data_IF_312964938451
#
_entry.id   IF_312964938451
#
_cell.length_a   1.000
_cell.length_b   1.000
_cell.length_c   1.000
_cell.angle_alpha   90.00
_cell.angle_beta   90.00
_cell.angle_gamma   90.00
#
_symmetry.space_group_name_H-M   'P 1'
#
loop_
_entity.id
_entity.type
_entity.pdbx_description
1 polymer ?
#
# COMPACT_ATOMS: atom_id res chain seq x y z
N UNK A 1 19.31 -19.17 -17.26
CA UNK A 1 18.68 -17.61 -17.95
C UNK A 1 18.04 -17.06 -16.85
N UNK A 2 18.80 -16.33 -15.77
CA UNK A 2 17.33 -15.62 -15.05
C UNK A 2 18.25 -14.40 -14.39
N UNK A 3 18.78 -13.68 -15.40
CA UNK A 3 18.73 -12.13 -15.24
C UNK A 3 17.86 -11.44 -14.64
N UNK A 4 16.32 -11.88 -15.15
CA UNK A 4 15.26 -10.85 -14.94
C UNK A 4 14.81 -10.68 -13.22
N UNK A 5 15.96 -11.28 -12.47
CA UNK A 5 14.91 -11.39 -11.49
C UNK A 5 15.40 -9.92 -10.29
N UNK A 6 16.35 -9.53 -10.61
CA UNK A 6 17.03 -8.57 -9.68
C UNK A 6 16.18 -7.20 -10.40
N UNK A 7 16.14 -6.81 -11.50
CA UNK A 7 15.69 -5.24 -11.69
C UNK A 7 14.19 -5.11 -11.33
N UNK A 8 13.36 -6.17 -12.16
CA UNK A 8 11.91 -6.42 -12.02
C UNK A 8 11.56 -6.33 -10.48
N UNK A 9 12.17 -6.48 -9.78
CA UNK A 9 11.79 -6.71 -8.45
C UNK A 9 12.13 -5.54 -7.40
N UNK A 10 12.70 -4.59 -8.07
CA UNK A 10 13.06 -3.60 -7.70
C UNK A 10 12.26 -2.14 -8.02
N UNK A 11 11.53 -2.34 -9.26
CA UNK A 11 10.53 -1.95 -9.98
C UNK A 11 9.56 -2.21 -9.43
N UNK A 12 9.12 -3.11 -8.92
CA UNK A 12 7.91 -3.81 -8.07
C UNK A 12 8.03 -3.12 -6.71
N UNK A 13 9.45 -3.02 -5.94
CA UNK A 13 8.92 -2.66 -4.94
C UNK A 13 8.86 -0.84 -4.49
N UNK A 14 9.75 -0.16 -6.00
CA UNK A 14 9.31 1.48 -6.19
C UNK A 14 7.86 1.57 -6.47
N UNK A 15 7.20 1.09 -7.01
CA UNK A 15 6.02 1.03 -7.50
C UNK A 15 4.93 0.60 -6.19
N UNK A 16 5.46 -0.41 -5.23
CA UNK A 16 4.65 -0.23 -4.17
C UNK A 16 5.29 0.55 -3.10
N UNK A 17 6.06 1.19 -3.04
CA UNK A 17 6.70 2.13 -2.12
C UNK A 17 5.64 3.20 -2.51
N UNK A 18 5.65 3.88 -3.75
CA UNK A 18 4.73 4.88 -4.25
C UNK A 18 3.31 4.80 -3.94
N UNK A 19 2.61 3.52 -4.57
CA UNK A 19 1.24 3.36 -4.12
C UNK A 19 0.81 3.51 -2.78
N UNK A 20 1.82 2.77 -1.85
CA UNK A 20 1.68 3.18 -0.39
C UNK A 20 1.69 4.59 0.17
N UNK A 21 2.89 5.44 -0.56
CA UNK A 21 2.84 6.94 -0.15
C UNK A 21 0.88 7.22 -0.81
N UNK A 22 0.67 7.15 -1.54
CA UNK A 22 -0.65 7.77 -1.57
C UNK A 22 -1.60 6.99 -1.17
N UNK A 23 -1.55 6.08 -0.65
CA UNK A 23 -2.68 4.99 0.00
C UNK A 23 -2.42 6.10 1.52
N UNK A 24 -1.08 6.86 1.67
CA UNK A 24 -1.19 7.04 3.26
C UNK A 24 -1.79 8.52 3.21
N UNK A 25 -1.51 8.73 2.22
CA UNK A 25 -2.47 10.61 2.20
C UNK A 25 -3.65 10.84 1.84
N UNK A 26 -4.25 9.44 1.19
CA UNK A 26 -5.57 9.64 1.17
C UNK A 26 -5.95 8.98 2.59
N UNK A 27 -5.64 8.60 3.56
CA UNK A 27 -5.71 7.65 4.18
C UNK A 27 -5.82 8.99 5.52
N UNK A 28 -4.44 10.25 5.50
CA UNK A 28 -5.04 11.04 6.48
C UNK A 28 -5.54 12.16 5.79
N UNK A 29 -5.76 12.22 4.53
CA UNK A 29 -6.56 13.71 3.97
C UNK A 29 -8.14 12.79 4.42
N UNK A 30 -8.62 11.66 4.24
CA UNK A 30 -10.24 11.08 4.88
C UNK A 30 -10.06 11.03 6.63
N UNK A 31 -8.97 11.29 7.45
CA UNK A 31 -8.99 11.67 8.72
C UNK A 31 -9.10 9.96 9.31
N UNK A 32 -9.02 8.90 8.61
CA UNK A 32 -8.67 7.83 9.01
C UNK A 32 -7.04 7.34 9.94
N UNK A 33 -6.00 8.19 9.19
CA UNK A 33 -4.60 7.95 10.17
C UNK A 33 -4.69 9.42 10.57
N UNK A 34 -3.99 9.79 11.88
CA UNK A 34 -3.31 11.13 12.82
C UNK A 34 -1.91 10.44 12.99
N UNK A 35 -0.99 11.33 11.93
CA UNK A 35 0.47 11.45 12.51
C UNK A 35 1.44 11.67 13.65
N UNK A 36 1.98 10.90 14.23
CA UNK A 36 3.03 9.80 13.33
C UNK A 36 2.19 8.55 13.52
N UNK A 37 2.30 8.11 12.37
CA UNK A 37 1.49 6.67 12.31
C UNK A 37 2.54 5.56 11.50
N UNK A 38 2.95 4.70 12.11
CA UNK A 38 4.47 3.76 11.81
C UNK A 38 3.24 2.68 11.03
N UNK A 39 3.84 2.34 10.05
CA UNK A 39 3.13 0.72 9.65
C UNK A 39 4.03 -0.37 10.03
N UNK A 40 2.97 -1.41 10.93
CA UNK A 40 3.84 -2.39 11.35
C UNK A 40 3.53 -3.65 9.91
N UNK A 41 4.37 -4.15 10.36
CA UNK A 41 4.65 -5.51 8.98
C UNK A 41 3.44 -6.10 8.66
N UNK A 42 2.38 -5.76 9.62
CA UNK A 42 0.75 -6.69 9.59
C UNK A 42 0.15 -5.61 8.21
N UNK A 43 0.38 -4.17 8.67
CA UNK A 43 -0.23 -3.27 7.60
C UNK A 43 0.54 -3.80 6.53
N UNK A 44 1.96 -3.44 6.38
CA UNK A 44 2.67 -3.68 5.10
C UNK A 44 2.34 -4.75 4.14
N UNK A 45 2.11 -6.03 4.91
CA UNK A 45 1.79 -7.07 4.00
C UNK A 45 0.35 -7.16 3.83
N UNK A 46 -0.46 -6.46 4.42
CA UNK A 46 -1.54 -6.34 4.01
C UNK A 46 -2.00 -5.33 2.96
N UNK A 47 -1.09 -4.27 2.92
CA UNK A 47 -0.96 -3.26 1.97
C UNK A 47 -0.50 -3.72 0.57
N UNK A 48 0.42 -4.75 0.68
CA UNK A 48 1.24 -5.38 -0.54
C UNK A 48 0.36 -6.71 -1.12
N UNK A 49 -0.60 -7.31 -0.29
CA UNK A 49 -1.97 -8.21 -0.90
C UNK A 49 -2.82 -7.22 -1.62
N UNK A 50 -3.03 -5.76 -1.26
CA UNK A 50 -3.75 -4.89 -2.14
C UNK A 50 -3.46 -4.37 -3.02
N UNK A 51 -1.99 -4.38 -3.65
CA UNK A 51 -0.84 -3.97 -4.77
C UNK A 51 -0.95 -5.29 -5.46
N UNK A 52 -0.68 -6.23 -4.78
CA UNK A 52 -0.67 -7.64 -5.96
C UNK A 52 -2.05 -7.58 -6.63
N UNK A 53 -3.43 -7.46 -6.11
CA UNK A 53 -4.65 -7.74 -6.63
C UNK A 53 -4.86 -6.71 -7.30
N UNK A 54 -4.27 -5.75 -7.19
CA UNK A 54 -4.34 -4.19 -8.14
C UNK A 54 -5.51 -3.26 -7.68
N UNK A 55 -5.65 -3.16 -6.46
CA UNK A 55 -6.56 -2.75 -5.72
C UNK A 55 -5.63 -0.92 -6.25
N UNK A 56 -6.10 -0.11 -6.49
CA UNK A 56 -6.59 1.36 -5.97
C UNK A 56 -6.20 2.30 -4.99
N UNK A 57 -5.06 2.65 -4.58
CA UNK A 57 -4.46 3.48 -3.18
C UNK A 57 -6.08 3.67 -2.44
N UNK A 58 -7.21 4.57 -2.79
CA UNK A 58 -8.26 5.08 -2.76
C UNK A 58 -9.07 3.74 -1.94
N UNK A 59 -9.01 3.09 -2.91
CA UNK A 59 -10.07 1.67 -2.86
C UNK A 59 -9.39 0.51 -1.51
N UNK A 60 -8.20 0.88 -2.17
CA UNK A 60 -7.39 0.13 -0.74
C UNK A 60 -7.40 0.87 1.31
N UNK A 61 -7.70 2.49 1.13
CA UNK A 61 -8.00 3.02 2.15
C UNK A 61 -9.55 2.24 2.52
N UNK A 62 -10.74 2.12 1.46
CA UNK A 62 -11.82 1.95 1.98
C UNK A 62 -11.81 0.68 2.30
N UNK A 63 -10.73 -0.34 1.89
CA UNK A 63 -10.79 -1.55 2.05
C UNK A 63 -10.19 -1.75 3.34
N UNK A 64 -9.39 -0.81 3.81
CA UNK A 64 -8.43 -1.02 5.47
C UNK A 64 -9.15 -0.75 6.42
N UNK A 65 -9.91 0.60 6.26
CA UNK A 65 -10.55 1.66 7.12
C UNK A 65 -12.04 0.97 7.54
N UNK A 66 -12.52 1.30 5.63
CA UNK A 66 -13.95 0.65 6.25
C UNK A 66 -14.61 -0.28 6.32
N UNK A 67 -14.81 -0.41 7.71
CA UNK A 67 -15.59 -1.73 8.10
C UNK A 67 -16.65 -0.95 8.32
N UNK A 68 -18.01 -0.64 7.18
CA UNK A 68 -19.22 -0.60 7.37
C UNK A 68 -19.92 -1.34 6.51
N UNK A 69 -20.34 -2.60 7.11
CA UNK A 69 -22.06 -2.90 7.23
C UNK A 69 -22.10 -3.42 8.59
#
# INVERSE_FOLDING_TARGET
MDSKSGLQLQEDVCELRGWISVWYDQAVAARFINPPFVLDDTTADRLQGYFDVGLTPGDAVHAFFGVMH
#
